data_IF_056879573585
#
_entry.id   IF_056879573585
#
_cell.length_a   1.000
_cell.length_b   1.000
_cell.length_c   1.000
_cell.angle_alpha   90.00
_cell.angle_beta   90.00
_cell.angle_gamma   90.00
#
_symmetry.space_group_name_H-M   'P 1'
#
loop_
_entity.id
_entity.type
_entity.pdbx_description
1 polymer ?
#
# COMPACT_ATOMS: atom_id res chain seq x y z
N UNK A 1 4.39 -14.38 17.49
CA UNK A 1 3.21 -15.19 18.66
C UNK A 1 2.86 -14.54 19.86
N UNK A 2 3.94 -14.28 21.18
CA UNK A 2 3.92 -13.47 22.22
C UNK A 2 3.50 -11.83 21.78
N UNK A 3 4.15 -11.17 20.86
CA UNK A 3 3.68 -10.15 19.66
C UNK A 3 2.79 -9.51 19.57
N UNK A 4 2.03 -10.55 18.74
CA UNK A 4 0.34 -10.12 18.26
C UNK A 4 -0.59 -10.65 19.23
N UNK A 5 -0.19 -11.34 20.27
CA UNK A 5 -1.12 -11.48 21.42
C UNK A 5 -1.14 -9.89 22.62
N UNK A 6 0.01 -9.41 22.95
CA UNK A 6 0.01 -8.70 23.53
C UNK A 6 -0.39 -7.44 23.28
N UNK A 7 -0.37 -7.16 21.80
CA UNK A 7 -1.21 -5.83 20.30
C UNK A 7 -2.71 -6.06 21.11
N UNK A 8 -3.32 -7.46 20.94
CA UNK A 8 -4.90 -7.48 20.98
C UNK A 8 -5.45 -7.61 22.69
N UNK A 9 -4.68 -8.12 23.50
CA UNK A 9 -4.84 -8.03 25.12
C UNK A 9 -5.41 -6.69 25.84
N UNK A 10 -4.80 -5.59 24.92
CA UNK A 10 -4.98 -3.89 25.34
C UNK A 10 -7.09 -3.82 25.24
N UNK A 11 -7.40 -4.24 24.24
CA UNK A 11 -8.55 -4.37 24.03
C UNK A 11 -9.77 -4.88 24.30
N UNK A 12 -10.13 -4.14 26.04
CA UNK A 12 -11.03 -4.54 26.73
C UNK A 12 -11.71 -3.93 26.74
N UNK A 13 -13.44 -4.74 26.81
CA UNK A 13 -14.56 -4.29 26.65
C UNK A 13 -14.34 -2.90 27.05
N UNK A 14 -14.18 -2.04 28.18
CA UNK A 14 -14.40 -0.95 29.27
C UNK A 14 -13.76 0.28 28.36
N UNK A 15 -12.24 -0.40 27.85
CA UNK A 15 -11.45 0.78 26.98
C UNK A 15 -12.25 1.27 25.61
N UNK A 16 -12.71 -0.27 24.98
CA UNK A 16 -13.76 0.66 23.63
C UNK A 16 -15.14 1.11 24.22
N UNK A 17 -15.40 0.62 25.00
CA UNK A 17 -17.51 0.90 25.40
C UNK A 17 -17.04 3.35 25.73
N UNK A 18 -15.76 3.25 26.13
CA UNK A 18 -15.43 4.80 26.70
C UNK A 18 -15.01 5.33 25.45
N UNK A 19 -14.70 5.14 24.57
CA UNK A 19 -13.53 5.49 23.30
C UNK A 19 -14.64 5.56 22.01
N UNK A 20 -15.89 5.23 22.54
CA UNK A 20 -16.98 5.36 21.30
C UNK A 20 -18.12 6.25 21.99
N UNK A 21 -17.96 6.92 22.29
CA UNK A 21 -18.64 7.84 22.84
C UNK A 21 -18.74 9.61 22.33
N UNK A 22 -17.59 9.57 21.77
CA UNK A 22 -17.75 10.72 20.92
C UNK A 22 -16.82 10.65 19.59
N UNK A 23 -17.04 11.60 18.36
CA UNK A 23 -16.15 11.55 17.71
C UNK A 23 -14.35 11.57 17.94
N UNK A 24 -14.16 12.30 18.64
CA UNK A 24 -12.54 12.31 19.23
C UNK A 24 -12.59 11.31 19.84
N UNK A 25 -13.29 10.42 20.54
CA UNK A 25 -12.97 9.40 21.38
C UNK A 25 -12.65 8.07 20.54
N UNK A 26 -13.25 8.04 18.98
CA UNK A 26 -13.43 7.57 18.06
C UNK A 26 -12.45 7.40 17.33
N UNK A 27 -11.65 8.81 17.17
CA UNK A 27 -10.24 9.22 16.22
C UNK A 27 -9.31 8.93 17.52
N UNK A 28 -9.22 8.46 18.50
CA UNK A 28 -8.25 8.80 19.44
C UNK A 28 -7.78 6.79 19.29
N UNK A 29 -9.27 6.03 19.51
CA UNK A 29 -8.80 4.52 19.46
C UNK A 29 -8.17 3.81 18.02
N UNK A 30 -8.70 4.83 16.75
CA UNK A 30 -8.83 4.15 15.81
C UNK A 30 -7.22 4.84 15.76
N UNK A 31 -6.55 5.50 15.63
CA UNK A 31 -5.06 5.87 16.11
C UNK A 31 -4.36 5.01 16.65
N UNK A 32 -4.81 4.27 17.73
CA UNK A 32 -3.95 3.59 18.33
C UNK A 32 -4.47 2.16 17.62
N UNK A 33 -5.52 1.68 17.28
CA UNK A 33 -5.39 0.74 16.47
C UNK A 33 -4.95 0.50 15.23
N UNK A 34 -4.45 1.73 14.43
CA UNK A 34 -4.25 1.73 13.14
C UNK A 34 -2.47 1.26 13.64
N UNK A 35 -1.68 1.71 14.78
CA UNK A 35 -0.70 1.98 15.26
C UNK A 35 -0.09 0.01 14.99
N UNK A 36 -1.22 -0.68 16.14
CA UNK A 36 -1.52 -1.83 15.93
C UNK A 36 -1.38 -2.69 15.19
N UNK A 37 -2.33 -2.29 13.71
CA UNK A 37 -2.29 -2.76 12.70
C UNK A 37 -0.81 -3.10 11.50
N UNK A 38 -0.72 -1.95 12.07
CA UNK A 38 0.89 -1.63 10.83
C UNK A 38 1.96 -2.69 11.86
N UNK A 39 2.16 -2.65 13.30
CA UNK A 39 2.99 -3.81 13.56
C UNK A 39 2.59 -5.27 13.75
N UNK A 40 1.64 -5.42 13.47
CA UNK A 40 0.64 -6.80 13.12
C UNK A 40 0.91 -7.15 12.06
N UNK A 41 0.64 -6.29 10.86
CA UNK A 41 1.51 -6.41 8.97
C UNK A 41 3.23 -6.61 9.51
N UNK A 42 3.61 -5.90 9.83
CA UNK A 42 5.26 -6.26 10.51
C UNK A 42 5.71 -7.62 10.49
N UNK A 43 5.24 -7.86 11.89
CA UNK A 43 5.06 -9.22 12.50
C UNK A 43 4.77 -10.59 11.76
N UNK A 44 3.73 -10.17 10.81
CA UNK A 44 3.23 -11.06 9.80
C UNK A 44 4.67 -11.21 8.82
N UNK A 45 5.01 -10.01 7.94
CA UNK A 45 5.96 -10.23 7.42
C UNK A 45 7.05 -11.32 7.55
N UNK A 46 7.81 -11.16 9.23
CA UNK A 46 8.69 -11.85 9.58
C UNK A 46 8.33 -13.28 9.72
N UNK A 47 7.50 -13.89 9.72
CA UNK A 47 6.94 -15.20 9.78
C UNK A 47 7.90 -15.80 8.74
N UNK A 48 8.24 -17.22 8.64
CA UNK A 48 8.80 -18.09 8.14
C UNK A 48 8.38 -19.62 8.33
N UNK A 49 8.13 -20.15 7.74
CA UNK A 49 7.97 -21.85 7.41
C UNK A 49 9.27 -22.09 7.63
N UNK A 50 10.05 -22.31 8.87
CA UNK A 50 11.52 -23.07 8.86
C UNK A 50 12.13 -23.84 7.93
N UNK A 51 11.41 -24.91 7.95
CA UNK A 51 11.82 -26.22 6.91
C UNK A 51 11.68 -25.54 5.54
N UNK A 52 10.32 -24.80 5.12
CA UNK A 52 10.88 -24.53 3.75
C UNK A 52 11.79 -22.96 3.53
N UNK A 53 12.34 -22.17 4.29
CA UNK A 53 12.61 -20.95 3.89
C UNK A 53 13.55 -21.18 5.75
N UNK A 54 14.62 -21.71 5.57
CA UNK A 54 15.34 -22.40 6.77
C UNK A 54 16.80 -20.85 6.90
N UNK A 55 17.08 -20.34 5.56
CA UNK A 55 17.89 -19.03 5.43
C UNK A 55 17.05 -17.83 4.90
N UNK A 56 15.95 -17.95 4.40
CA UNK A 56 15.21 -17.04 3.63
C UNK A 56 14.38 -17.57 2.78
N UNK A 57 13.49 -16.49 1.87
CA UNK A 57 12.62 -16.58 1.10
C UNK A 57 13.15 -16.61 -0.57
N UNK A 58 12.41 -17.74 -1.34
CA UNK A 58 13.01 -18.08 -2.59
C UNK A 58 12.45 -16.69 -3.83
N UNK A 59 13.04 -16.64 -4.75
CA UNK A 59 12.61 -15.38 -5.66
C UNK A 59 11.11 -15.61 -6.50
N UNK A 60 10.50 -16.92 -5.98
CA UNK A 60 9.09 -16.98 -6.52
C UNK A 60 7.97 -15.98 -5.19
N UNK A 61 8.38 -16.12 -4.14
CA UNK A 61 7.89 -15.10 -3.20
C UNK A 61 8.51 -14.13 -2.81
N UNK A 62 9.59 -13.81 -3.11
CA UNK A 62 9.88 -12.42 -2.61
C UNK A 62 9.12 -11.17 -3.22
N UNK A 63 8.69 -11.07 -4.06
CA UNK A 63 7.96 -10.21 -5.26
C UNK A 63 7.19 -9.81 -3.97
N UNK A 64 6.34 -10.78 -3.85
CA UNK A 64 5.00 -11.02 -2.87
C UNK A 64 5.12 -10.09 -1.49
N UNK A 65 6.36 -10.69 -1.03
CA UNK A 65 7.22 -10.69 0.17
C UNK A 65 7.35 -8.89 0.38
N UNK A 66 8.46 -8.45 -1.28
CA UNK A 66 8.64 -6.66 -0.89
C UNK A 66 6.95 -5.81 -1.04
N UNK A 67 6.08 -6.54 -1.52
CA UNK A 67 5.10 -5.85 -1.44
C UNK A 67 4.43 -5.35 -0.41
N UNK A 68 4.02 -6.48 0.59
CA UNK A 68 3.72 -6.70 1.86
C UNK A 68 4.86 -5.54 2.26
N UNK A 69 6.07 -5.94 2.39
CA UNK A 69 6.75 -4.89 3.33
C UNK A 69 6.40 -3.60 3.06
N UNK A 70 6.14 -2.94 2.17
CA UNK A 70 5.44 -1.81 1.34
C UNK A 70 4.49 -1.42 2.26
N UNK A 71 3.76 -1.99 1.79
CA UNK A 71 2.19 -1.67 2.84
C UNK A 71 2.49 -1.67 4.43
N UNK A 72 2.89 -2.17 4.72
CA UNK A 72 3.15 -2.07 5.86
C UNK A 72 4.01 -0.74 6.64
N UNK A 73 5.10 -0.36 6.01
CA UNK A 73 5.66 0.89 6.07
C UNK A 73 5.23 1.99 5.36
N UNK A 74 4.72 2.13 4.56
CA UNK A 74 3.63 3.77 4.10
C UNK A 74 2.65 3.18 4.77
N UNK A 75 2.06 2.38 5.18
CA UNK A 75 0.81 2.61 6.60
C UNK A 75 1.29 3.27 7.97
N UNK A 76 2.76 2.63 8.29
CA UNK A 76 3.76 3.48 9.31
C UNK A 76 3.29 4.82 9.12
N UNK A 77 3.62 5.14 8.20
CA UNK A 77 3.86 6.61 7.26
C UNK A 77 2.90 7.28 7.16
N UNK A 78 1.84 7.13 7.17
CA UNK A 78 -0.06 7.15 6.96
C UNK A 78 -0.55 7.65 8.33
N UNK A 79 0.18 6.75 9.83
CA UNK A 79 0.16 6.70 10.51
C UNK A 79 0.34 8.07 11.61
N UNK A 80 1.70 7.96 11.30
CA UNK A 80 2.42 9.29 11.59
C UNK A 80 1.71 10.73 11.35
N UNK A 81 1.68 11.09 10.08
CA UNK A 81 0.69 12.22 9.67
C UNK A 81 -0.49 12.63 9.75
N UNK A 82 -1.36 11.04 10.06
CA UNK A 82 -2.70 10.92 10.83
C UNK A 82 -2.31 11.50 12.13
N UNK A 83 -1.63 11.57 12.99
CA UNK A 83 -0.77 12.14 14.49
C UNK A 83 -0.64 13.14 14.34
N UNK A 84 0.10 13.87 13.13
CA UNK A 84 -0.29 15.52 12.75
C UNK A 84 -0.73 16.02 12.07
N UNK A 85 -2.42 15.29 12.29
CA UNK A 85 -3.22 15.94 11.62
C UNK A 85 -2.95 17.19 9.89
N UNK A 86 -2.35 15.92 9.45
CA UNK A 86 -2.11 15.98 8.33
C UNK A 86 -2.26 15.31 6.99
N UNK A 87 -3.73 15.50 6.92
CA UNK A 87 -4.38 14.90 5.92
C UNK A 87 -4.11 14.64 4.26
N UNK A 88 -3.60 16.08 3.76
CA UNK A 88 -3.05 16.35 2.41
C UNK A 88 -1.88 15.48 2.31
N UNK A 89 -1.11 15.05 3.28
CA UNK A 89 0.22 14.22 3.22
C UNK A 89 -0.31 12.54 3.17
N UNK A 90 -1.33 12.31 3.70
CA UNK A 90 -1.81 10.78 3.94
C UNK A 90 -2.11 10.78 2.19
N UNK A 91 -2.99 11.70 1.83
CA UNK A 91 -4.19 11.65 0.92
C UNK A 91 -2.78 11.25 -0.45
N UNK A 92 -1.18 11.37 -0.48
CA UNK A 92 -0.07 10.83 -1.71
C UNK A 92 0.23 9.31 -1.32
N UNK A 93 -0.30 8.45 0.38
CA UNK A 93 0.43 7.52 0.36
C UNK A 93 -0.70 6.35 0.20
N UNK A 94 -2.05 6.78 -0.14
CA UNK A 94 -3.12 5.71 0.05
C UNK A 94 -3.08 5.20 -1.39
N UNK A 95 -2.87 5.89 -2.44
CA UNK A 95 -2.50 5.04 -3.73
C UNK A 95 -1.40 3.89 -3.91
N UNK A 96 -0.43 4.34 -3.66
CA UNK A 96 0.53 3.36 -3.41
C UNK A 96 0.50 2.21 -2.22
N UNK A 97 -0.51 1.97 -1.52
CA UNK A 97 -0.95 1.32 -0.94
C UNK A 97 -1.41 0.58 -1.18
N UNK A 98 -2.63 0.65 -2.02
CA UNK A 98 -3.89 0.25 -2.45
C UNK A 98 -3.14 -0.59 -3.42
N UNK A 99 -2.38 0.09 -4.28
CA UNK A 99 -1.57 -0.78 -6.04
C UNK A 99 -0.88 -1.87 -4.70
N UNK A 100 0.36 -1.55 -4.01
CA UNK A 100 0.60 -2.96 -3.09
C UNK A 100 -0.04 -4.02 -3.05
N UNK A 101 -0.90 -3.55 -2.54
CA UNK A 101 -2.45 -4.89 -1.80
C UNK A 101 -2.94 -5.28 -2.73
N UNK A 102 -3.34 -4.74 -3.75
CA UNK A 102 -3.96 -5.60 -4.78
C UNK A 102 -3.21 -6.21 -5.72
N UNK A 103 -2.11 -5.52 -5.89
CA UNK A 103 -1.04 -6.39 -6.84
C UNK A 103 -0.66 -7.30 -6.09
N UNK A 104 -0.35 -7.86 -4.55
CA UNK A 104 0.17 -8.83 -3.80
C UNK A 104 -0.57 -9.95 -4.19
N UNK A 105 -1.98 -9.11 -4.14
CA UNK A 105 -3.44 -10.32 -3.72
C UNK A 105 -3.78 -10.92 -5.08
N UNK A 106 -3.18 -10.30 -6.67
CA UNK A 106 -3.54 -10.71 -7.48
C UNK A 106 -1.98 -11.65 -8.22
N UNK A 107 -0.97 -11.44 -7.36
CA UNK A 107 0.31 -12.45 -7.41
C UNK A 107 -0.12 -13.66 -6.98
N UNK A 108 -0.39 -13.43 -5.48
CA UNK A 108 -1.09 -14.56 -4.52
C UNK A 108 -2.31 -15.57 -4.80
N UNK A 109 -3.10 -14.96 -6.10
CA UNK A 109 -3.94 -15.63 -6.64
C UNK A 109 -3.87 -16.23 -7.68
N UNK A 110 -2.74 -16.22 -8.86
CA UNK A 110 -2.37 -16.41 -9.87
C UNK A 110 -1.27 -16.96 -9.97
N UNK A 111 -1.30 -17.57 -10.99
CA UNK A 111 -0.17 -18.96 -11.22
C UNK A 111 1.36 -18.37 -11.65
N UNK A 112 2.20 -19.16 -11.23
CA UNK A 112 3.53 -18.78 -11.07
C UNK A 112 4.33 -18.19 -12.11
N UNK A 113 3.55 -18.23 -12.94
CA UNK A 113 4.24 -17.77 -14.61
C UNK A 113 3.85 -15.63 -14.33
N UNK A 114 3.12 -16.13 -13.42
CA UNK A 114 2.73 -14.27 -13.21
C UNK A 114 4.12 -13.28 -12.28
N UNK A 115 4.33 -14.04 -11.51
CA UNK A 115 5.82 -13.89 -10.50
C UNK A 115 6.72 -13.55 -11.40
N UNK A 116 7.10 -13.74 -12.48
CA UNK A 116 8.32 -13.57 -13.21
C UNK A 116 7.90 -12.46 -14.52
N UNK A 117 6.55 -12.60 -14.64
CA UNK A 117 6.15 -11.46 -15.52
C UNK A 117 5.93 -10.08 -15.05
N UNK A 118 5.58 -10.05 -13.62
CA UNK A 118 5.58 -9.07 -12.77
C UNK A 118 7.11 -8.51 -12.63
N UNK A 119 7.77 -9.48 -12.04
CA UNK A 119 9.11 -9.26 -11.90
C UNK A 119 10.11 -8.31 -13.36
N UNK A 120 9.75 -9.05 -14.58
CA UNK A 120 10.44 -8.82 -15.63
C UNK A 120 9.60 -7.25 -15.95
N UNK A 121 8.35 -6.86 -15.76
CA UNK A 121 7.80 -6.13 -15.85
C UNK A 121 8.39 -4.92 -14.97
N UNK A 122 9.28 -4.50 -14.25
CA UNK A 122 10.03 -3.92 -13.06
C UNK A 122 11.42 -3.22 -13.74
N UNK A 123 11.33 -3.99 -15.45
CA UNK A 123 13.30 -3.41 -16.18
C UNK A 123 12.76 -3.04 -16.88
N UNK A 124 11.31 -2.11 -17.44
CA UNK A 124 11.37 -1.13 -18.13
C UNK A 124 12.06 0.55 -18.35
N UNK A 125 12.14 0.97 -17.45
CA UNK A 125 13.04 2.12 -16.84
C UNK A 125 14.27 1.21 -17.10
N UNK A 126 14.68 0.31 -16.68
CA UNK A 126 16.27 0.16 -16.99
C UNK A 126 16.79 -0.37 -17.91
N UNK A 127 16.08 -0.85 -18.97
CA UNK A 127 16.27 -1.00 -20.58
C UNK A 127 16.69 -0.12 -21.39
N UNK A 128 15.78 0.95 -20.65
CA UNK A 128 15.54 2.33 -21.19
C UNK A 128 16.83 2.72 -20.94
N UNK A 129 17.44 3.14 -19.78
CA UNK A 129 18.98 3.39 -19.05
C UNK A 129 19.69 2.92 -19.73
N UNK A 130 19.94 1.50 -20.33
CA UNK A 130 21.12 0.84 -21.30
C UNK A 130 21.06 1.07 -22.51
N UNK A 131 19.70 1.51 -23.12
CA UNK A 131 19.84 2.49 -24.20
C UNK A 131 20.40 3.57 -24.67
N UNK A 132 19.98 4.55 -23.32
CA UNK A 132 20.36 5.59 -23.46
C UNK A 132 21.61 5.98 -23.16
N UNK A 133 22.13 5.05 -22.66
CA UNK A 133 23.69 4.99 -22.74
C UNK A 133 24.32 4.58 -23.68
N UNK A 134 23.57 3.31 -24.41
CA UNK A 134 24.37 3.06 -25.82
C UNK A 134 23.94 4.55 -26.89
N UNK A 135 23.13 5.24 -26.83
CA UNK A 135 23.20 6.08 -27.37
C UNK A 135 24.07 7.60 -27.21
N UNK A 136 25.05 7.22 -26.57
CA UNK A 136 26.13 8.21 -26.10
C UNK A 136 25.96 9.05 -24.66
N UNK A 137 24.96 8.91 -23.89
CA UNK A 137 24.15 9.87 -23.14
C UNK A 137 25.56 10.19 -21.98
N UNK A 138 25.88 11.64 -21.74
CA UNK A 138 27.00 11.70 -20.93
C UNK A 138 27.13 11.87 -19.65
N UNK A 139 25.53 11.51 -18.99
CA UNK A 139 25.04 11.69 -17.97
C UNK A 139 25.86 10.36 -17.30
N UNK A 140 26.04 9.05 -18.01
CA UNK A 140 26.28 8.08 -17.45
C UNK A 140 28.42 8.00 -17.33
N UNK A 141 28.65 9.26 -17.57
CA UNK A 141 30.34 9.17 -17.69
C UNK A 141 30.99 9.71 -15.84
N UNK A 142 29.46 10.38 -15.30
CA UNK A 142 29.30 10.93 -13.96
C UNK A 142 29.15 9.57 -13.09
N UNK A 143 29.44 10.17 -12.35
CA UNK A 143 29.93 8.80 -10.72
C UNK A 143 28.71 8.77 -9.90
N UNK A 144 27.38 9.31 -10.54
CA UNK A 144 26.23 8.95 -10.24
C UNK A 144 25.56 8.19 -11.30
N UNK A 145 25.86 8.57 -12.65
CA UNK A 145 25.33 7.73 -13.78
C UNK A 145 25.85 6.44 -13.69
N UNK A 146 27.77 6.34 -13.39
CA UNK A 146 28.40 5.05 -13.22
C UNK A 146 27.42 3.87 -11.90
N UNK A 147 27.23 4.81 -11.29
CA UNK A 147 26.42 3.93 -9.96
C UNK A 147 25.25 3.35 -10.76
N UNK A 148 24.42 4.09 -11.17
CA UNK A 148 23.31 3.64 -11.59
C UNK A 148 23.03 2.40 -12.44
N UNK A 149 23.98 2.65 -13.40
CA UNK A 149 24.40 1.57 -14.30
C UNK A 149 24.68 0.18 -13.48
N UNK A 150 25.52 0.60 -12.58
CA UNK A 150 25.97 -0.52 -12.11
C UNK A 150 24.91 -1.23 -10.98
N UNK A 151 23.63 -0.70 -10.60
CA UNK A 151 22.50 -1.17 -9.95
C UNK A 151 22.07 -1.70 -11.14
N UNK A 152 21.65 -1.39 -12.08
CA UNK A 152 20.98 -2.21 -13.20
C UNK A 152 21.62 -3.39 -13.92
N UNK A 153 23.02 -3.65 -13.78
CA UNK A 153 23.30 -4.37 -14.07
C UNK A 153 23.48 -5.72 -13.27
N UNK A 154 23.32 -5.01 -12.40
CA UNK A 154 23.82 -6.34 -10.93
C UNK A 154 22.65 -7.13 -10.84
N UNK A 155 21.39 -5.83 -11.22
CA UNK A 155 19.81 -6.38 -10.56
C UNK A 155 19.61 -7.41 -12.09
N UNK A 156 19.78 -7.27 -13.20
CA UNK A 156 19.96 -8.05 -14.29
C UNK A 156 20.71 -9.55 -14.27
N UNK A 157 21.62 -9.48 -13.99
CA UNK A 157 22.98 -10.35 -13.37
C UNK A 157 22.22 -11.57 -12.19
N UNK A 158 21.41 -10.65 -10.83
CA UNK A 158 20.81 -11.58 -9.87
C UNK A 158 19.89 -12.46 -10.59
N UNK A 159 19.28 -11.96 -11.08
CA UNK A 159 17.86 -12.32 -12.24
C UNK A 159 17.67 -13.90 -13.31
N UNK A 160 19.49 -13.32 -14.06
CA UNK A 160 19.90 -14.46 -14.73
C UNK A 160 19.47 -13.43 -16.07
N UNK A 161 18.86 -12.27 -15.97
CA UNK A 161 17.93 -11.83 -17.53
C UNK A 161 18.84 -11.26 -18.27
N UNK A 162 18.78 -11.17 -19.61
CA UNK A 162 19.58 -10.76 -20.80
C UNK A 162 18.47 -9.71 -21.34
N UNK A 163 19.05 -9.30 -22.38
CA UNK A 163 18.15 -8.21 -22.82
C UNK A 163 16.96 -8.58 -24.05
N UNK A 164 17.03 -9.75 -24.21
CA UNK A 164 16.54 -10.86 -25.41
C UNK A 164 15.37 -11.07 -24.36
N UNK A 165 15.29 -10.97 -23.07
CA UNK A 165 14.25 -11.87 -22.44
C UNK A 165 12.52 -11.35 -21.99
N UNK A 166 13.05 -10.40 -22.83
CA UNK A 166 11.66 -9.30 -22.59
C UNK A 166 10.66 -8.53 -24.03
N UNK A 167 10.91 -10.01 -24.47
CA UNK A 167 10.17 -9.93 -25.81
C UNK A 167 8.37 -9.28 -25.57
N UNK A 168 7.99 -10.66 -24.56
CA UNK A 168 6.60 -10.47 -24.07
C UNK A 168 6.28 -9.22 -23.71
N UNK A 169 7.18 -8.87 -22.31
CA UNK A 169 6.83 -7.70 -21.51
C UNK A 169 6.65 -6.44 -22.70
N UNK A 170 7.66 -6.57 -23.71
CA UNK A 170 7.46 -5.64 -24.89
C UNK A 170 6.05 -5.18 -25.46
N UNK A 171 5.70 -6.49 -25.92
CA UNK A 171 4.38 -6.62 -26.92
C UNK A 171 3.16 -6.51 -25.86
N UNK A 172 3.24 -6.48 -24.29
CA UNK A 172 2.39 -6.11 -23.67
C UNK A 172 2.67 -4.71 -23.23
N UNK A 173 3.30 -3.45 -23.86
CA UNK A 173 3.08 -2.66 -23.50
C UNK A 173 3.79 -2.37 -21.84
N UNK A 174 4.64 -3.28 -21.18
CA UNK A 174 4.95 -2.86 -19.97
C UNK A 174 4.24 -3.70 -18.90
N UNK A 175 2.54 -3.80 -19.17
CA UNK A 175 1.59 -4.64 -18.54
C UNK A 175 1.76 -5.56 -18.66
N UNK A 176 1.45 -5.95 -16.78
CA UNK A 176 1.37 -7.56 -15.96
C UNK A 176 0.30 -7.99 -17.09
N UNK A 177 0.60 -9.24 -17.39
CA UNK A 177 -0.07 -10.00 -18.31
C UNK A 177 -0.45 -9.34 -19.32
N UNK A 178 -0.09 -8.13 -19.78
CA UNK A 178 -1.00 -7.03 -20.73
C UNK A 178 -2.39 -6.48 -20.33
N UNK A 179 -2.56 -6.54 -18.64
CA UNK A 179 -3.88 -5.70 -17.93
C UNK A 179 -3.42 -4.77 -17.35
N UNK A 180 -4.15 -3.82 -17.66
CA UNK A 180 -3.95 -2.53 -16.97
C UNK A 180 -4.32 -2.59 -15.52
N UNK A 181 -3.80 -1.89 -14.55
CA UNK A 181 -4.35 -1.89 -13.33
C UNK A 181 -5.82 -1.58 -12.83
N UNK A 182 -6.48 -0.92 -13.57
CA UNK A 182 -7.54 -1.42 -13.68
C UNK A 182 -8.42 -2.85 -13.98
N UNK A 183 -7.92 -3.44 -14.77
CA UNK A 183 -8.62 -4.89 -15.37
C UNK A 183 -7.83 -5.53 -14.12
N UNK A 184 -6.68 -5.49 -13.15
CA UNK A 184 -5.99 -6.32 -11.70
C UNK A 184 -6.94 -6.32 -11.16
N UNK A 185 -7.53 -4.75 -10.64
CA UNK A 185 -8.16 -4.12 -9.49
C UNK A 185 -9.91 -4.98 -9.58
N UNK A 186 -10.18 -4.67 -11.09
CA UNK A 186 -11.70 -5.39 -11.30
C UNK A 186 -11.71 -7.10 -10.70
N UNK A 187 -10.33 -7.56 -11.42
CA UNK A 187 -10.62 -8.83 -11.11
C UNK A 187 -10.49 -9.46 -9.45
N UNK A 188 -9.58 -8.70 -8.56
CA UNK A 188 -9.89 -8.78 -7.41
C UNK A 188 -10.26 -8.26 -6.44
N UNK A 189 -10.77 -6.63 -6.70
CA UNK A 189 -11.49 -6.30 -6.31
C UNK A 189 -13.26 -5.52 -6.86
N UNK A 190 -14.17 -4.42 -6.38
CA UNK A 190 -15.55 -4.83 -7.04
C UNK A 190 -14.97 -3.27 -8.14
N UNK A 191 -15.30 -3.74 -9.10
CA UNK A 191 -15.14 -2.31 -10.37
C UNK A 191 -15.70 -1.15 -9.71
N UNK A 192 -16.70 -0.90 -9.40
CA UNK A 192 -17.34 0.27 -8.66
C UNK A 192 -16.60 0.69 -7.85
N UNK A 193 -15.78 0.27 -7.01
CA UNK A 193 -14.72 0.61 -6.43
C UNK A 193 -13.81 1.34 -6.78
N UNK A 194 -13.10 0.91 -7.90
CA UNK A 194 -12.25 1.91 -8.37
C UNK A 194 -12.01 3.35 -8.48
N UNK A 195 -12.93 4.33 -9.01
CA UNK A 195 -13.11 5.09 -9.26
C UNK A 195 -13.36 6.11 -8.11
N UNK A 196 -13.81 5.90 -6.84
CA UNK A 196 -14.02 6.51 -5.34
C UNK A 196 -12.56 6.14 -4.59
N UNK A 197 -12.10 5.01 -4.60
CA UNK A 197 -10.81 4.51 -4.12
C UNK A 197 -9.71 4.95 -4.96
N UNK A 198 -8.93 4.31 -6.08
CA UNK A 198 -7.87 4.63 -6.54
C UNK A 198 -7.43 5.40 -7.47
N UNK A 199 -9.17 5.44 -8.58
CA UNK A 199 -8.89 6.76 -9.23
C UNK A 199 -8.51 7.97 -8.94
N UNK A 200 -9.55 8.49 -8.07
CA UNK A 200 -9.46 9.92 -7.68
C UNK A 200 -8.64 10.06 -6.73
N UNK A 201 -7.72 9.10 -6.06
CA UNK A 201 -6.06 9.43 -5.36
C UNK A 201 -5.14 9.61 -6.32
N UNK A 202 -5.41 9.39 -7.42
CA UNK A 202 -4.20 9.82 -9.12
C UNK A 202 -4.41 11.13 -8.63
N UNK A 203 -4.88 12.26 -8.31
CA UNK A 203 -5.45 13.77 -7.95
C UNK A 203 -3.95 14.31 -7.18
N UNK A 204 -4.18 13.73 -5.85
CA UNK A 204 -2.94 13.87 -4.88
C UNK A 204 -1.71 13.61 -5.85
N UNK A 205 -1.47 12.40 -6.53
CA UNK A 205 -0.04 12.61 -6.81
C UNK A 205 0.60 13.72 -7.64
N UNK A 206 -0.59 14.17 -8.75
CA UNK A 206 0.30 14.60 -9.93
C UNK A 206 0.22 16.02 -10.42
N UNK A 207 -0.77 16.70 -8.50
CA UNK A 207 -1.01 17.76 -8.56
C UNK A 207 -2.14 18.31 -9.89
N UNK A 208 -3.36 17.51 -9.45
CA UNK A 208 -4.40 18.16 -10.20
C UNK A 208 -5.38 20.14 -9.50
N UNK A 209 -5.81 20.12 -10.51
CA UNK A 209 -6.71 21.16 -10.04
C UNK A 209 -7.70 20.97 -9.43
N UNK A 210 -7.85 19.71 -9.15
CA UNK A 210 -9.43 19.71 -7.96
C UNK A 210 -8.36 19.24 -6.70
N UNK A 211 -7.13 18.27 -6.32
CA UNK A 211 -5.80 18.59 -5.46
C UNK A 211 -5.51 20.07 -5.06
N UNK A 212 -5.77 21.36 -5.86
CA UNK A 212 -4.92 22.53 -5.34
C UNK A 212 -6.16 23.00 -4.98
N UNK A 213 -7.50 22.77 -5.26
CA UNK A 213 -9.02 23.39 -4.51
C UNK A 213 -9.25 23.04 -3.10
N UNK A 214 -8.79 21.52 -3.21
CA UNK A 214 -9.07 20.47 -2.05
C UNK A 214 -7.91 20.98 -0.68
N UNK A 215 -6.51 21.31 -1.32
CA UNK A 215 -5.25 21.36 -0.56
C UNK A 215 -4.76 22.72 -0.30
N UNK A 216 -4.50 23.30 -1.54
CA UNK A 216 -3.90 24.38 -1.75
C UNK A 216 -4.60 25.51 -1.84
N UNK A 217 -5.79 25.72 -1.71
CA UNK A 217 -6.08 26.97 -2.04
C UNK A 217 -7.61 27.45 -0.98
N UNK A 218 -8.02 28.60 -0.98
CA UNK A 218 -9.54 28.98 -0.16
C UNK A 218 -9.92 29.92 -1.06
N UNK A 219 -11.35 29.52 -1.65
CA UNK A 219 -12.21 29.81 -2.40
C UNK A 219 -13.07 31.56 -1.88
N UNK A 220 -13.01 32.27 -2.09
CA UNK A 220 -13.65 33.44 -1.95
C UNK A 220 -14.70 33.94 -2.15
N UNK A 221 -15.79 35.12 -1.73
CA UNK A 221 -16.66 34.96 -1.81
C UNK A 221 -17.27 35.82 -3.12
N UNK A 222 -16.20 36.75 -3.64
CA UNK A 222 -15.97 36.98 -4.88
C UNK A 222 -15.36 36.18 -6.04
N UNK A 223 -15.57 34.69 -5.65
CA UNK A 223 -14.77 33.76 -6.85
C UNK A 223 -13.27 34.19 -7.03
N UNK A 224 -12.89 34.78 -6.20
CA UNK A 224 -10.92 34.68 -6.16
C UNK A 224 -10.60 33.48 -5.26
N UNK A 225 -9.78 33.06 -5.42
CA UNK A 225 -8.60 32.23 -4.86
C UNK A 225 -7.16 32.64 -3.71
N UNK A 226 -7.27 32.04 -2.45
CA UNK A 226 -5.83 32.78 -1.66
C UNK A 226 -4.79 31.57 -1.44
N UNK A 227 -4.02 31.30 -1.74
CA UNK A 227 -2.77 30.01 -1.04
C UNK A 227 -3.71 29.84 0.69
N UNK A 228 -3.69 28.25 0.86
CA UNK A 228 -3.87 28.00 2.29
C UNK A 228 -2.32 27.03 2.14
N UNK A 229 -1.97 27.41 3.07
CA UNK A 229 -0.31 26.78 3.51
C UNK A 229 -0.76 26.10 4.66
N UNK A 230 -1.73 25.75 5.71
CA UNK A 230 -2.07 25.15 6.65
C UNK A 230 -2.57 23.63 6.48
N UNK A 231 -1.99 22.33 7.25
CA UNK A 231 -2.70 21.28 7.26
C UNK A 231 -4.01 21.14 7.51
N UNK A 232 -4.52 20.11 6.50
CA UNK A 232 -6.11 19.59 7.17
C UNK A 232 -5.80 18.71 8.10
N UNK A 233 -6.53 18.43 9.36
CA UNK A 233 -7.40 17.49 9.88
C UNK A 233 -7.56 16.35 9.61
N UNK A 234 -6.84 15.29 10.22
CA UNK A 234 -6.93 13.83 10.29
C UNK A 234 -7.98 13.01 10.49
N UNK A 235 -8.59 12.51 9.97
CA UNK A 235 -10.02 11.28 10.70
C UNK A 235 -9.78 10.54 10.01
N UNK A 236 -10.76 9.53 10.65
CA UNK A 236 -11.08 7.75 10.25
C UNK A 236 -11.26 7.74 8.99
N UNK A 237 -11.75 8.59 8.39
CA UNK A 237 -12.13 8.62 7.09
C UNK A 237 -10.97 8.18 6.43
N UNK A 238 -9.90 8.86 6.63
CA UNK A 238 -8.04 8.67 5.86
C UNK A 238 -7.47 7.18 5.65
N UNK A 239 -8.01 6.22 6.63
CA UNK A 239 -7.06 5.15 7.23
C UNK A 239 -8.18 3.83 7.17
N UNK A 240 -9.42 3.97 7.54
CA UNK A 240 -10.01 2.69 7.93
C UNK A 240 -10.82 2.19 6.61
N UNK A 241 -10.89 3.14 5.54
CA UNK A 241 -11.46 2.21 4.48
C UNK A 241 -10.17 2.03 3.68
N UNK A 242 -8.91 2.73 3.61
CA UNK A 242 -7.63 1.71 2.99
C UNK A 242 -7.26 0.51 3.74
N UNK A 243 -7.85 0.13 4.95
CA UNK A 243 -7.40 -0.88 5.66
C UNK A 243 -7.91 -2.10 4.79
N UNK A 244 -9.29 -1.64 4.67
CA UNK A 244 -10.04 -2.73 3.99
C UNK A 244 -9.44 -3.62 2.21
N UNK A 245 -8.50 -2.92 1.86
CA UNK A 245 -7.74 -3.31 1.12
C UNK A 245 -6.21 -4.18 1.57
N UNK A 246 -5.81 -4.25 2.78
CA UNK A 246 -4.88 -4.07 3.06
C UNK A 246 -4.55 -6.26 3.92
N UNK A 247 -5.92 -6.05 4.26
CA UNK A 247 -6.04 -7.48 5.23
C UNK A 247 -5.42 -8.77 4.49
N UNK A 248 -6.31 -9.08 3.40
CA UNK A 248 -6.48 -10.02 2.27
C UNK A 248 -4.85 -10.32 1.82
N UNK A 249 -4.12 -9.99 1.20
CA UNK A 249 -2.82 -9.95 0.62
C UNK A 249 -2.06 -10.63 2.13
N UNK A 250 -2.41 -10.22 3.20
CA UNK A 250 -1.61 -10.99 4.45
C UNK A 250 -2.15 -12.19 4.73
N UNK A 251 -3.49 -12.22 4.39
CA UNK A 251 -4.18 -13.72 4.82
C UNK A 251 -3.50 -14.69 3.71
N UNK A 252 -3.53 -14.03 2.37
CA UNK A 252 -2.89 -15.42 1.41
C UNK A 252 -1.42 -15.42 1.12
N UNK A 253 -0.21 -14.53 2.19
CA UNK A 253 0.73 -14.60 1.96
C UNK A 253 1.00 -15.98 3.38
N UNK A 254 0.43 -15.99 4.21
CA UNK A 254 0.70 -17.08 5.45
C UNK A 254 0.06 -18.17 4.79
N UNK A 255 -1.37 -18.79 4.15
CA UNK A 255 -1.48 -19.55 3.46
C UNK A 255 -0.33 -19.85 2.69
N UNK A 256 -0.24 -19.13 1.62
CA UNK A 256 1.12 -19.33 1.12
C UNK A 256 2.32 -19.87 1.23
N UNK A 257 2.71 -19.57 1.92
CA UNK A 257 4.03 -20.16 3.20
C UNK A 257 3.91 -20.99 4.02
N UNK A 258 2.38 -21.31 4.37
CA UNK A 258 2.28 -22.39 5.32
C UNK A 258 2.61 -21.67 6.81
N UNK A 259 2.18 -20.81 7.13
CA UNK A 259 2.32 -20.43 8.77
C UNK A 259 0.67 -19.93 9.12
N UNK A 260 -0.31 -20.30 8.55
CA UNK A 260 -1.81 -19.96 8.74
C UNK A 260 -2.35 -20.55 9.41
N UNK A 261 -1.79 -20.40 10.89
CA UNK A 261 -2.40 -21.15 11.95
C UNK A 261 -3.49 -20.29 12.51
N UNK A 262 -4.34 -21.07 13.59
CA UNK A 262 -5.57 -20.31 14.23
C UNK A 262 -5.26 -19.18 14.98
N UNK A 263 -4.14 -18.83 15.31
CA UNK A 263 -3.40 -17.30 15.95
C UNK A 263 -3.60 -16.64 14.74
N UNK A 264 -2.94 -16.42 13.39
CA UNK A 264 -2.42 -15.54 12.86
C UNK A 264 -4.15 -15.46 12.19
N UNK A 265 -5.09 -16.27 11.95
CA UNK A 265 -6.32 -16.79 11.24
C UNK A 265 -7.06 -15.39 12.59
N UNK A 266 -7.23 -15.82 13.56
CA UNK A 266 -7.77 -15.30 14.67
C UNK A 266 -7.36 -13.70 14.84
N UNK A 267 -6.13 -13.57 14.80
CA UNK A 267 -5.51 -11.79 14.45
C UNK A 267 -6.38 -10.91 12.90
N UNK A 268 -5.90 -11.89 12.31
CA UNK A 268 -6.59 -11.23 10.92
C UNK A 268 -8.21 -10.69 11.17
N UNK A 269 -8.42 -11.85 11.60
CA UNK A 269 -9.82 -11.51 11.54
C UNK A 269 -10.61 -10.69 12.74
N UNK A 270 -9.88 -10.53 13.43
CA UNK A 270 -9.87 -9.44 14.46
C UNK A 270 -9.94 -7.65 14.02
N UNK A 271 -8.51 -7.87 13.46
CA UNK A 271 -8.43 -6.49 12.34
C UNK A 271 -9.49 -6.49 11.34
N UNK A 272 -10.32 -7.33 10.37
CA UNK A 272 -11.51 -6.67 9.69
C UNK A 272 -12.41 -6.39 10.52
N UNK A 273 -12.52 -7.34 11.69
CA UNK A 273 -13.92 -6.96 12.74
C UNK A 273 -13.82 -5.26 13.29
N UNK A 274 -12.52 -5.45 13.81
CA UNK A 274 -12.33 -4.14 14.75
C UNK A 274 -12.75 -2.69 13.21
N UNK A 275 -11.94 -2.81 12.66
CA UNK A 275 -11.33 -1.76 11.11
C UNK A 275 -13.62 -1.60 11.27
N UNK A 276 -14.36 -2.65 10.74
CA UNK A 276 -15.78 -2.52 10.47
C UNK A 276 -16.45 -1.80 11.74
N UNK A 277 -16.10 -2.45 12.78
CA UNK A 277 -17.00 -1.85 13.70
C UNK A 277 -16.76 -0.46 14.34
N UNK A 278 -15.55 -0.06 13.90
CA UNK A 278 -14.98 1.12 14.04
C UNK A 278 -15.83 2.42 13.04
N UNK A 279 -15.69 2.07 11.62
CA UNK A 279 -16.12 2.57 11.02
C UNK A 279 -17.71 2.81 11.17
N UNK A 280 -18.85 2.08 11.49
CA UNK A 280 -19.92 1.90 11.37
C UNK A 280 -20.24 2.26 12.70
N UNK A 281 -19.46 2.71 13.64
CA UNK A 281 -19.56 3.84 14.92
C UNK A 281 -18.86 5.24 14.44
N UNK A 282 -18.52 5.32 13.63
CA UNK A 282 -18.09 6.63 13.23
C UNK A 282 -19.24 7.24 12.34
N UNK A 283 -19.79 6.32 11.09
CA UNK A 283 -21.05 6.82 10.48
C UNK A 283 -22.29 7.34 10.97
N UNK A 284 -22.55 6.33 12.45
CA UNK A 284 -23.42 6.73 13.61
C UNK A 284 -23.69 7.72 14.48
N UNK A 285 -22.30 8.97 14.49
CA UNK A 285 -21.88 9.82 15.49
C UNK A 285 -21.90 10.89 14.16
N UNK A 286 -21.12 10.63 12.76
CA UNK A 286 -20.71 11.63 11.50
C UNK A 286 -22.49 11.77 11.29
N UNK A 287 -22.37 13.55 10.99
CA UNK A 287 -23.58 14.36 10.41
C UNK A 287 -22.46 15.17 8.98
N UNK A 288 -22.74 13.95 7.87
CA UNK A 288 -22.62 14.26 7.19
C UNK A 288 -23.05 16.18 6.62
N UNK A 289 -24.02 16.90 7.28
CA UNK A 289 -24.75 18.12 6.77
C UNK A 289 -24.07 18.88 8.00
N UNK A 290 -23.16 18.79 9.08
CA UNK A 290 -22.55 19.73 10.33
C UNK A 290 -21.22 19.98 9.35
N UNK A 291 -21.46 21.14 8.68
CA UNK A 291 -20.39 21.90 8.16
C UNK A 291 -19.53 23.08 9.66
#
# INVERSE_FOLDING_TARGET
MQELQAITEKYHAEYVSESFSSLEGINSFALTFYKDVAEIYDCITRLKNIERNPSGFSIDDAPVLGLLVRVWKLLKEVIKYYEQDNAEIISLFERPIIEASTIATYLLTSGPEVMLDYRKCSYKDRLRILRDLESGSTFFETKAGKRLLRSVHEKLDIEGFSRDDFKEQKSNRWKLQGKSFYDIFAQIEHADLYACTYGMMSESIHGSWNESIDWCLVSQDDGTYKTNPFSYPADIRFITPLLRFTTRPYRLWCQRIDVYDKNVEGTLNWVERVNRRLFQAFDKLFDPLSR
#
